data_IF_449819447801
#
_entry.id   IF_449819447801
#
_cell.length_a   1.000
_cell.length_b   1.000
_cell.length_c   1.000
_cell.angle_alpha   90.00
_cell.angle_beta   90.00
_cell.angle_gamma   90.00
#
_symmetry.space_group_name_H-M   'P 1'
#
loop_
_entity.id
_entity.type
_entity.pdbx_description
1 polymer ?
#
# COMPACT_ATOMS: atom_id res chain seq x y z
N UNK A 1 -16.41 -2.82 25.87
CA UNK A 1 -16.33 -2.77 25.63
C UNK A 1 -15.64 -3.05 24.82
N UNK A 2 -15.44 -3.49 24.30
CA UNK A 2 -15.39 -4.15 24.10
C UNK A 2 -14.66 -3.89 22.61
N UNK A 3 -15.05 -4.68 22.13
CA UNK A 3 -14.54 -4.22 22.08
C UNK A 3 -13.31 -4.13 20.98
N UNK A 4 -12.98 -3.84 21.32
CA UNK A 4 -11.81 -3.76 21.56
C UNK A 4 -10.74 -4.25 20.46
N UNK A 5 -11.20 -5.50 20.66
CA UNK A 5 -10.36 -6.02 19.21
C UNK A 5 -10.87 -6.28 18.06
N UNK A 6 -11.40 -5.12 17.50
CA UNK A 6 -11.83 -5.40 15.83
C UNK A 6 -10.69 -5.64 15.23
N UNK A 7 -11.20 -6.87 14.47
CA UNK A 7 -9.81 -7.10 13.77
C UNK A 7 -9.49 -6.55 11.99
N UNK A 8 -10.64 -5.93 12.06
CA UNK A 8 -10.46 -5.13 10.87
C UNK A 8 -9.29 -3.66 11.04
N UNK A 9 -9.14 -3.04 12.86
CA UNK A 9 -8.32 -2.39 12.98
C UNK A 9 -7.12 -2.55 12.81
N UNK A 10 -6.25 -3.25 12.24
CA UNK A 10 -5.20 -3.64 12.51
C UNK A 10 -3.98 -2.75 12.68
N UNK A 11 -4.07 -1.68 12.49
CA UNK A 11 -3.12 -0.13 12.19
C UNK A 11 -4.00 0.36 13.00
N UNK A 12 -3.50 1.20 14.56
CA UNK A 12 -3.80 1.88 15.31
C UNK A 12 -3.18 3.21 15.18
N UNK A 13 -3.39 4.15 15.75
CA UNK A 13 -3.30 5.23 16.22
C UNK A 13 -1.78 5.83 16.30
N UNK A 14 -1.05 4.72 16.99
CA UNK A 14 -0.09 4.69 17.09
C UNK A 14 1.31 4.27 16.22
N UNK A 15 0.27 3.18 15.62
CA UNK A 15 1.20 2.83 14.03
C UNK A 15 1.08 3.18 13.35
N UNK A 16 2.56 3.45 12.72
CA UNK A 16 2.41 3.57 11.43
C UNK A 16 2.80 3.11 10.27
N UNK A 17 1.68 3.55 9.25
CA UNK A 17 2.16 2.60 8.23
C UNK A 17 2.61 2.81 7.00
N UNK A 18 3.34 2.70 6.63
CA UNK A 18 4.05 3.02 5.22
C UNK A 18 3.33 3.03 4.16
N UNK A 19 3.24 3.89 3.36
CA UNK A 19 2.59 4.26 1.63
C UNK A 19 3.49 4.42 0.67
N UNK A 20 3.04 4.43 -0.44
CA UNK A 20 3.75 5.11 -1.58
C UNK A 20 3.24 6.48 -1.90
N UNK A 21 4.57 7.31 -2.06
CA UNK A 21 3.80 8.45 -2.93
C UNK A 21 4.84 9.12 -3.85
N UNK A 22 4.93 9.77 -4.66
CA UNK A 22 5.72 10.51 -5.74
C UNK A 22 6.44 11.16 -5.24
N UNK A 23 7.95 11.40 -4.94
CA UNK A 23 9.19 12.26 -4.55
C UNK A 23 9.47 12.75 -5.79
N UNK A 24 10.42 11.51 -6.32
CA UNK A 24 11.63 11.47 -7.76
C UNK A 24 11.64 10.09 -8.06
N UNK A 25 10.15 9.76 -8.90
CA UNK A 25 9.93 9.29 -9.23
C UNK A 25 9.03 8.37 -8.15
N UNK A 26 8.12 7.10 -8.38
CA UNK A 26 7.43 6.51 -6.97
C UNK A 26 8.25 6.05 -5.96
N UNK A 27 8.39 5.66 -4.84
CA UNK A 27 8.60 5.62 -4.13
C UNK A 27 7.86 5.06 -2.64
N UNK A 28 8.36 4.46 -1.95
CA UNK A 28 8.07 4.14 -0.25
C UNK A 28 8.00 4.89 1.09
N UNK A 29 7.50 5.27 1.28
CA UNK A 29 7.41 6.34 2.36
C UNK A 29 7.55 5.35 3.70
N UNK A 30 8.72 4.71 4.34
CA UNK A 30 8.42 3.88 5.42
C UNK A 30 8.30 4.57 6.41
N UNK A 31 7.44 4.24 7.41
CA UNK A 31 7.26 4.62 8.81
C UNK A 31 7.59 3.66 9.65
N UNK A 32 8.32 3.65 10.12
CA UNK A 32 8.83 2.91 11.34
C UNK A 32 9.01 1.14 11.10
N UNK A 33 8.22 0.52 11.54
CA UNK A 33 8.21 -1.28 11.12
C UNK A 33 6.70 -1.14 10.55
N UNK A 34 6.10 -0.08 9.48
CA UNK A 34 4.26 -0.38 9.11
C UNK A 34 4.44 -1.11 8.02
N UNK A 35 3.56 -1.55 7.95
CA UNK A 35 3.18 -2.63 6.58
C UNK A 35 2.81 -1.12 5.61
N UNK A 36 2.86 -1.60 4.38
CA UNK A 36 1.99 -0.44 3.40
C UNK A 36 1.17 -1.10 3.94
N UNK A 37 0.05 0.12 3.53
CA UNK A 37 -1.52 0.62 3.45
C UNK A 37 -1.85 1.81 3.26
N UNK A 38 -2.86 2.18 2.68
CA UNK A 38 -3.33 3.02 2.05
C UNK A 38 -4.41 3.69 1.84
N UNK A 39 -5.11 4.70 2.03
CA UNK A 39 -6.26 4.72 2.08
C UNK A 39 -7.16 5.11 0.68
N UNK A 40 -7.93 5.61 0.24
CA UNK A 40 -8.54 5.91 -0.92
C UNK A 40 -7.93 7.24 -1.65
N UNK A 41 -8.33 8.13 -0.72
CA UNK A 41 -7.21 9.72 -1.13
C UNK A 41 -5.96 9.16 -1.09
N UNK A 42 -4.95 8.64 -0.90
CA UNK A 42 -4.01 8.24 -1.02
C UNK A 42 -3.43 7.66 -2.29
N UNK A 43 -4.01 6.71 -2.73
CA UNK A 43 -4.40 5.98 -3.85
C UNK A 43 -4.85 6.79 -4.93
N UNK A 44 -6.27 7.85 -4.61
CA UNK A 44 -5.85 8.67 -5.97
C UNK A 44 -5.26 9.29 -6.16
N UNK A 45 -4.02 9.95 -5.44
CA UNK A 45 -2.57 10.68 -5.74
C UNK A 45 -2.08 9.65 -6.71
N UNK A 46 -1.36 8.53 -5.69
CA UNK A 46 -0.55 7.73 -6.55
C UNK A 46 -1.10 7.64 -7.75
N UNK A 47 -2.19 7.24 -8.29
CA UNK A 47 -2.17 6.85 -9.28
C UNK A 47 -3.15 7.75 -10.55
N UNK A 48 -3.45 8.87 -9.67
CA UNK A 48 -3.42 9.70 -10.76
C UNK A 48 -4.85 9.43 -11.60
N UNK A 49 -5.93 9.65 -10.46
CA UNK A 49 -7.07 9.11 -11.29
C UNK A 49 -8.03 10.05 -10.27
N UNK A 50 -9.05 9.93 -10.62
CA UNK A 50 -10.31 10.72 -9.94
C UNK A 50 -11.05 9.65 -8.81
N UNK A 51 -11.58 9.73 -8.00
CA UNK A 51 -12.11 8.70 -6.76
C UNK A 51 -13.28 8.37 -7.42
N UNK A 52 -13.73 8.91 -8.59
CA UNK A 52 -14.68 7.67 -8.75
C UNK A 52 -14.11 7.06 -9.75
N UNK A 53 -13.08 6.83 -10.32
CA UNK A 53 -12.40 6.00 -11.42
C UNK A 53 -12.03 4.74 -10.51
N UNK A 54 -11.41 5.47 -9.11
CA UNK A 54 -10.91 4.47 -8.34
C UNK A 54 -11.80 3.69 -7.45
N UNK A 55 -12.85 4.62 -6.84
CA UNK A 55 -14.11 3.56 -6.87
C UNK A 55 -14.81 2.45 -7.43
N UNK A 56 -14.84 2.89 -8.32
CA UNK A 56 -15.37 1.92 -9.71
C UNK A 56 -14.88 0.62 -9.17
N UNK A 57 -13.17 0.97 -9.79
CA UNK A 57 -12.41 0.02 -9.71
C UNK A 57 -12.21 -1.26 -8.44
N UNK A 58 -12.26 0.05 -7.45
CA UNK A 58 -12.01 -1.54 -6.56
C UNK A 58 -13.40 -1.47 -6.16
N UNK A 59 -14.45 -1.48 -6.48
CA UNK A 59 -15.72 -2.23 -5.79
C UNK A 59 -15.64 -3.30 -6.95
N UNK A 60 -14.92 -2.85 -7.98
CA UNK A 60 -15.25 -4.16 -9.17
C UNK A 60 -13.64 -5.15 -8.54
N UNK A 61 -13.34 -4.53 -8.22
CA UNK A 61 -12.11 -5.65 -7.36
C UNK A 61 -12.43 -6.62 -6.57
N UNK A 62 -13.47 -5.55 -5.32
CA UNK A 62 -13.46 -6.70 -4.20
C UNK A 62 -14.73 -7.66 -4.66
N UNK A 63 -15.43 -7.48 -5.63
CA UNK A 63 -16.66 -8.30 -5.81
C UNK A 63 -16.08 -9.36 -6.36
N UNK A 64 -14.72 -9.28 -7.48
CA UNK A 64 -14.30 -10.64 -7.97
C UNK A 64 -14.07 -11.46 -6.95
N UNK A 65 -13.93 -11.61 -5.98
CA UNK A 65 -12.99 -12.71 -4.80
C UNK A 65 -12.01 -13.42 -5.48
N UNK A 66 -11.14 -13.44 -6.70
CA UNK A 66 -9.93 -13.29 -6.77
C UNK A 66 -8.94 -12.90 -5.67
N UNK A 67 -9.09 -12.35 -4.21
CA UNK A 67 -8.28 -11.85 -3.67
C UNK A 67 -8.97 -12.61 -2.26
N UNK A 68 -7.69 -13.47 -1.59
CA UNK A 68 -8.29 -14.02 -0.07
C UNK A 68 -8.53 -12.78 0.48
N UNK A 69 -9.84 -13.34 1.47
CA UNK A 69 -10.10 -12.49 2.30
C UNK A 69 -9.22 -11.69 3.27
N UNK A 70 -8.23 -11.98 3.85
CA UNK A 70 -6.99 -11.56 4.46
C UNK A 70 -6.54 -10.73 3.64
N UNK A 71 -6.28 -10.52 2.22
CA UNK A 71 -5.15 -9.49 1.50
C UNK A 71 -6.13 -8.55 1.12
N UNK A 72 -7.61 -8.18 1.41
CA UNK A 72 -8.60 -7.27 0.66
C UNK A 72 -8.18 -6.38 1.51
N UNK A 73 -7.65 -6.07 3.05
CA UNK A 73 -8.16 -5.05 3.73
C UNK A 73 -6.81 -5.10 4.86
N UNK A 74 -6.50 -3.72 5.12
CA UNK A 74 -5.68 -3.26 6.26
C UNK A 74 -6.40 -2.73 7.40
N UNK A 75 -7.40 -2.92 7.31
CA UNK A 75 -7.71 -2.04 8.47
C UNK A 75 -8.47 -0.88 8.03
N UNK A 76 -8.79 0.16 9.29
CA UNK A 76 -8.83 1.70 9.04
C UNK A 76 -8.18 2.09 9.96
N UNK A 77 -7.76 3.46 9.38
CA UNK A 77 -7.20 4.87 10.16
C UNK A 77 -8.36 5.69 11.01
N UNK A 78 -8.27 6.39 11.88
CA UNK A 78 -8.99 7.42 12.61
C UNK A 78 -8.71 8.41 11.61
N UNK A 79 -9.93 8.92 11.41
CA UNK A 79 -9.57 10.52 10.94
C UNK A 79 -10.26 11.30 11.56
N UNK A 80 -9.67 12.14 11.95
CA UNK A 80 -9.58 13.49 12.94
C UNK A 80 -9.84 15.15 12.18
N UNK A 81 -10.72 15.68 13.06
CA UNK A 81 -10.52 17.21 12.70
C UNK A 81 -10.96 17.92 13.55
N UNK A 82 -10.18 19.02 13.79
CA UNK A 82 -10.26 19.98 15.26
C UNK A 82 -10.11 18.86 16.77
N UNK A 83 -9.12 17.56 16.16
CA UNK A 83 -8.97 17.15 17.24
C UNK A 83 -10.24 16.13 17.98
N UNK A 84 -10.74 15.75 17.28
CA UNK A 84 -12.27 15.28 17.25
C UNK A 84 -12.29 14.23 15.77
N UNK A 85 -12.69 12.86 16.75
CA UNK A 85 -12.33 11.71 15.74
C UNK A 85 -14.17 12.15 14.89
N UNK A 86 -13.94 11.94 13.58
CA UNK A 86 -15.32 12.44 12.53
C UNK A 86 -15.25 11.12 11.89
N UNK A 87 -14.31 10.07 11.95
CA UNK A 87 -14.72 8.52 11.43
C UNK A 87 -13.71 8.22 10.74
N UNK A 88 -13.50 6.93 10.41
CA UNK A 88 -12.81 5.71 9.64
C UNK A 88 -12.77 5.64 8.49
N UNK A 89 -11.28 5.81 7.82
CA UNK A 89 -11.20 5.75 6.53
C UNK A 89 -10.54 4.09 6.62
N UNK A 90 -11.36 3.42 5.27
CA UNK A 90 -10.63 2.18 4.89
C UNK A 90 -8.98 2.19 4.84
N UNK A 91 -8.21 1.21 4.99
CA UNK A 91 -6.77 1.01 4.82
C UNK A 91 -6.73 -0.39 3.58
N UNK A 92 -6.46 -0.30 2.57
CA UNK A 92 -6.33 -0.91 1.37
C UNK A 92 -4.41 -2.02 1.48
N UNK A 93 -4.54 -3.50 1.28
CA UNK A 93 -3.36 -3.65 1.82
C UNK A 93 -2.45 -3.58 0.24
N UNK A 94 -1.06 -3.87 0.58
CA UNK A 94 -0.19 -3.82 -0.60
C UNK A 94 -0.98 -5.10 -1.71
N UNK A 95 -1.53 -5.92 -1.15
CA UNK A 95 -1.82 -6.83 -2.53
C UNK A 95 -2.86 -6.25 -3.47
N UNK A 96 -3.79 -5.52 -2.02
CA UNK A 96 -4.84 -4.72 -3.03
C UNK A 96 -4.61 -3.77 -3.90
N UNK A 97 -3.62 -3.05 -3.50
CA UNK A 97 -2.79 -1.98 -4.08
C UNK A 97 -2.47 -2.28 -5.56
N UNK A 98 -1.58 -3.39 -5.42
CA UNK A 98 -1.14 -4.07 -6.81
C UNK A 98 -1.84 -4.41 -8.07
N UNK A 99 -3.67 -5.31 -7.16
CA UNK A 99 -4.03 -5.66 -7.78
C UNK A 99 -5.09 -4.64 -8.62
N UNK A 100 -5.12 -3.67 -8.01
CA UNK A 100 -5.90 -2.57 -8.26
C UNK A 100 -4.86 -1.59 -9.60
N UNK A 101 -3.45 -1.28 -9.20
CA UNK A 101 -2.88 -0.80 -9.93
C UNK A 101 -2.87 -2.12 -11.99
N UNK A 102 -3.16 -2.61 -11.63
CA UNK A 102 -3.10 -3.78 -13.18
C UNK A 102 -5.03 -3.23 -13.96
N UNK A 103 -5.74 -2.83 -12.97
CA UNK A 103 -7.28 -2.32 -13.18
C UNK A 103 -7.19 -0.94 -13.99
N UNK A 104 -5.85 -0.02 -13.77
CA UNK A 104 -6.32 1.46 -14.03
C UNK A 104 -4.86 1.70 -15.17
N UNK A 105 -5.40 2.44 -16.03
CA UNK A 105 -4.64 3.05 -17.22
C UNK A 105 -4.03 4.39 -17.28
N UNK A 106 -4.28 4.79 -15.99
CA UNK A 106 -3.31 6.02 -15.95
C UNK A 106 -1.75 5.94 -16.05
N UNK A 107 -1.04 6.87 -16.73
CA UNK A 107 0.22 6.80 -16.83
C UNK A 107 1.08 6.81 -15.49
N UNK A 108 0.74 6.87 -14.34
CA UNK A 108 0.58 6.99 -12.80
C UNK A 108 0.97 5.19 -12.32
N UNK A 109 -0.55 4.47 -13.03
CA UNK A 109 -0.15 3.42 -12.62
C UNK A 109 0.39 2.41 -13.55
N UNK A 110 1.02 2.55 -14.87
CA UNK A 110 1.84 2.40 -15.21
C UNK A 110 3.32 2.20 -14.99
N UNK A 111 3.47 3.64 -13.97
CA UNK A 111 4.68 3.80 -13.52
C UNK A 111 4.89 2.78 -12.44
N UNK A 112 4.07 2.35 -11.56
CA UNK A 112 3.87 1.90 -10.23
C UNK A 112 4.12 0.46 -10.90
N UNK A 113 3.70 -0.01 -11.71
CA UNK A 113 3.90 -1.39 -12.08
C UNK A 113 5.04 -1.97 -12.53
N UNK A 114 5.87 -0.75 -13.07
CA UNK A 114 7.20 -1.04 -13.76
C UNK A 114 8.33 -0.57 -12.35
N UNK A 115 7.63 0.11 -11.57
CA UNK A 115 8.68 0.10 -10.62
C UNK A 115 8.50 -1.58 -9.59
N UNK A 116 7.25 -2.10 -9.43
CA UNK A 116 7.03 -3.22 -9.15
C UNK A 116 7.89 -4.22 -9.21
N UNK A 117 7.78 -4.15 -10.83
CA UNK A 117 8.74 -5.08 -11.32
C UNK A 117 9.79 -5.20 -11.74
N UNK A 118 10.51 -3.58 -11.61
CA UNK A 118 11.91 -3.64 -11.52
C UNK A 118 12.57 -3.79 -9.84
N UNK A 119 11.74 -3.87 -8.77
CA UNK A 119 11.87 -4.63 -7.42
C UNK A 119 12.15 -5.72 -7.75
N UNK A 120 11.22 -6.69 -8.24
CA UNK A 120 11.47 -7.93 -8.22
C UNK A 120 12.32 -8.43 -9.04
N UNK A 121 12.99 -7.75 -10.11
CA UNK A 121 13.63 -8.00 -10.87
C UNK A 121 15.05 -7.78 -10.10
N UNK A 122 15.49 -6.59 -9.48
CA UNK A 122 16.92 -6.87 -9.01
C UNK A 122 17.12 -7.73 -7.97
N UNK A 123 18.21 -8.22 -8.11
CA UNK A 123 18.79 -9.60 -7.62
C UNK A 123 19.23 -8.69 -5.92
N UNK A 124 18.88 -9.86 -5.01
CA UNK A 124 18.41 -9.33 -3.30
C UNK A 124 20.29 -9.21 -2.75
N UNK A 125 21.39 -9.62 -4.43
CA UNK A 125 22.80 -9.95 -3.57
C UNK A 125 23.08 -8.09 -4.03
N UNK A 126 22.58 -7.38 -3.83
CA UNK A 126 22.80 -5.81 -4.15
C UNK A 126 23.31 -5.64 -2.52
N UNK A 127 23.13 -6.52 -1.30
CA UNK A 127 23.40 -6.18 -0.55
C UNK A 127 24.40 -7.23 -0.08
N UNK A 128 24.10 -8.35 -0.49
CA UNK A 128 24.82 -9.48 -0.63
C UNK A 128 26.56 -9.61 -0.64
N UNK A 129 26.77 -9.00 -1.83
CA UNK A 129 27.92 -8.90 -2.63
C UNK A 129 29.35 -8.72 -1.41
N UNK A 130 28.47 -7.65 -0.77
CA UNK A 130 29.59 -7.70 0.48
C UNK A 130 30.07 -8.35 1.07
N UNK A 131 29.56 -9.53 1.80
CA UNK A 131 30.04 -10.76 2.27
C UNK A 131 30.73 -11.66 1.64
N UNK A 132 29.80 -11.79 0.73
CA UNK A 132 30.29 -12.39 -0.14
C UNK A 132 31.77 -12.54 -1.19
N UNK A 133 32.20 -11.66 -0.72
CA UNK A 133 33.51 -11.05 -0.89
C UNK A 133 34.07 -11.62 -0.41
N UNK A 134 34.07 -11.13 0.53
CA UNK A 134 34.93 -11.56 1.38
C UNK A 134 34.91 -12.71 1.61
N UNK A 135 34.82 -13.05 1.04
CA UNK A 135 34.84 -13.63 0.96
C UNK A 135 35.34 -14.43 0.36
N UNK A 136 35.11 -13.90 -0.13
CA UNK A 136 35.26 -14.30 -0.61
C UNK A 136 36.20 -14.36 -1.24
N UNK A 137 36.04 -13.85 -1.60
CA UNK A 137 36.12 -14.15 -2.17
C UNK A 137 36.87 -14.26 -2.36
N UNK A 138 36.47 -13.92 -2.21
CA UNK A 138 36.50 -14.35 -2.17
C UNK A 138 36.85 -14.18 -2.43
#
# INVERSE_FOLDING_TARGET
MKTINNPKRKISVTNQRSYCDWTDGIQVVRKGNGEIAMTESELTRVFGVTWRKLNHRLQTLMKSLNLHPDERSAGEEDIYANEQLKGYAPLYSLTTIIALSFQLDSTEAHLFREYICERLLKPASVITPIFLLGNTNN
#
